data_IF_013977849403
#
_entry.id   IF_013977849403
#
_cell.length_a   1.000
_cell.length_b   1.000
_cell.length_c   1.000
_cell.angle_alpha   90.00
_cell.angle_beta   90.00
_cell.angle_gamma   90.00
#
_symmetry.space_group_name_H-M   'P 1'
#
loop_
_entity.id
_entity.type
_entity.pdbx_description
1 polymer ?
#
# COMPACT_ATOMS: atom_id res chain seq x y z
N UNK A 1 17.19 18.67 -10.28
CA UNK A 1 17.28 17.59 -11.00
C UNK A 1 16.03 16.59 -10.48
N UNK A 2 16.07 16.72 -9.37
CA UNK A 2 14.88 15.67 -8.67
C UNK A 2 13.37 16.47 -8.93
N UNK A 3 13.29 17.17 -8.75
CA UNK A 3 11.69 18.30 -8.81
C UNK A 3 11.58 18.41 -10.73
N UNK A 4 12.39 18.05 -11.22
CA UNK A 4 12.03 17.55 -12.89
C UNK A 4 11.91 16.36 -12.98
N UNK A 5 12.55 15.31 -12.15
CA UNK A 5 12.52 13.72 -12.13
C UNK A 5 10.74 13.50 -11.76
N UNK A 6 10.54 14.54 -10.76
CA UNK A 6 9.35 14.29 -10.38
C UNK A 6 7.98 14.95 -11.51
N UNK A 7 7.97 16.04 -11.78
CA UNK A 7 7.74 16.91 -12.25
C UNK A 7 6.64 17.79 -11.58
N UNK A 8 7.16 18.02 -10.44
CA UNK A 8 6.90 18.76 -9.43
C UNK A 8 7.97 18.73 -8.06
N UNK A 9 7.38 20.52 -7.89
CA UNK A 9 8.43 21.47 -7.27
C UNK A 9 8.19 20.81 -5.84
N UNK A 10 9.32 20.04 -5.58
CA UNK A 10 9.88 19.68 -4.09
C UNK A 10 10.24 20.72 -3.11
N UNK A 11 9.72 20.67 -1.93
CA UNK A 11 10.63 21.62 -0.31
C UNK A 11 12.07 21.57 -0.71
N UNK A 12 12.60 22.77 -0.88
CA UNK A 12 13.68 23.21 -0.75
C UNK A 12 14.54 23.16 0.44
N UNK A 13 13.78 22.84 1.76
CA UNK A 13 14.65 22.68 3.05
C UNK A 13 15.17 21.72 2.98
N UNK A 14 15.12 20.12 2.41
CA UNK A 14 15.74 19.35 2.39
C UNK A 14 16.90 19.24 1.64
N UNK A 15 17.11 20.33 0.53
CA UNK A 15 18.02 20.57 -0.38
C UNK A 15 19.20 21.11 0.39
N UNK A 16 18.90 22.39 1.38
CA UNK A 16 19.97 23.04 1.94
C UNK A 16 21.35 22.82 2.24
N UNK A 17 22.18 23.76 2.36
CA UNK A 17 23.35 23.90 2.59
C UNK A 17 23.82 22.94 3.98
N UNK A 18 24.84 21.95 3.86
CA UNK A 18 24.76 21.42 5.08
C UNK A 18 23.77 20.05 5.39
N UNK A 19 22.43 20.43 4.79
CA UNK A 19 22.08 19.31 4.72
C UNK A 19 22.13 17.80 4.67
N UNK A 20 21.90 17.15 4.79
CA UNK A 20 21.95 15.57 4.66
C UNK A 20 20.76 15.77 3.48
N UNK A 21 21.52 15.36 2.63
CA UNK A 21 20.53 15.07 0.95
C UNK A 21 19.35 13.84 1.04
N UNK A 22 18.54 14.36 0.43
CA UNK A 22 17.00 12.67 0.36
C UNK A 22 17.54 12.10 -0.59
N UNK A 23 17.11 10.41 -0.69
CA UNK A 23 17.84 9.31 -1.70
C UNK A 23 17.25 9.91 -3.10
N UNK A 24 17.54 9.71 -3.83
CA UNK A 24 17.59 9.92 -5.46
C UNK A 24 16.49 8.77 -5.65
N UNK A 25 15.91 8.74 -6.45
CA UNK A 25 14.81 8.24 -7.12
C UNK A 25 15.42 8.33 -9.31
N UNK A 26 15.57 6.80 -9.56
CA UNK A 26 15.72 6.81 -11.18
C UNK A 26 14.50 7.07 -11.67
N UNK A 27 14.29 8.22 -12.59
CA UNK A 27 13.24 8.36 -13.41
C UNK A 27 12.98 7.18 -14.53
N UNK A 28 13.67 6.67 -14.74
CA UNK A 28 13.06 5.15 -15.79
C UNK A 28 12.71 4.03 -14.78
N UNK A 29 12.58 4.02 -13.74
CA UNK A 29 12.44 2.89 -13.08
C UNK A 29 10.70 2.98 -12.88
N UNK A 30 9.81 2.08 -13.30
CA UNK A 30 8.37 1.73 -12.76
C UNK A 30 7.77 1.16 -11.00
N UNK A 31 8.04 1.99 -10.33
CA UNK A 31 7.89 0.97 -9.15
C UNK A 31 6.59 0.19 -8.69
N UNK A 32 5.16 0.61 -9.85
CA UNK A 32 4.26 -0.83 -9.94
C UNK A 32 4.48 -1.87 -10.82
N UNK A 33 5.08 -1.40 -11.80
CA UNK A 33 6.01 -2.91 -12.61
C UNK A 33 6.86 -3.62 -11.55
N UNK A 34 8.28 -3.02 -11.21
CA UNK A 34 8.77 -3.63 -10.16
C UNK A 34 8.53 -3.97 -8.99
N UNK A 35 6.82 -3.70 -8.18
CA UNK A 35 6.67 -4.43 -7.42
C UNK A 35 6.96 -4.09 -5.84
N UNK A 36 7.94 -3.10 -6.10
CA UNK A 36 8.35 -2.70 -4.56
C UNK A 36 8.49 -0.91 -4.68
N UNK A 37 8.06 -0.36 -4.23
CA UNK A 37 7.99 0.74 -3.93
C UNK A 37 8.88 2.01 -2.68
N UNK A 38 10.13 2.00 -2.50
CA UNK A 38 10.89 3.09 -1.87
C UNK A 38 10.04 4.03 -1.32
N UNK A 39 10.39 4.39 0.22
CA UNK A 39 9.88 5.24 1.31
C UNK A 39 9.97 6.52 0.63
N UNK A 40 10.54 6.64 0.07
CA UNK A 40 11.12 8.40 -0.28
C UNK A 40 9.92 8.05 -1.70
N UNK A 41 10.04 7.40 -1.96
CA UNK A 41 8.84 7.78 -3.19
C UNK A 41 7.22 7.76 -3.00
N UNK A 42 7.09 7.07 -1.47
CA UNK A 42 5.95 7.27 -1.45
C UNK A 42 5.26 8.35 -0.42
N UNK A 43 6.56 8.97 0.07
CA UNK A 43 6.76 10.29 0.60
C UNK A 43 6.07 11.36 -0.43
N UNK A 44 7.35 11.56 -1.87
CA UNK A 44 6.99 12.42 -2.89
C UNK A 44 5.21 12.31 -3.09
N UNK A 45 4.97 10.94 -3.33
CA UNK A 45 3.24 11.00 -3.37
C UNK A 45 2.02 11.74 -2.85
N UNK A 46 3.03 11.49 -1.45
CA UNK A 46 1.59 12.20 -0.28
C UNK A 46 1.68 13.69 -0.56
N UNK A 47 3.05 14.02 -1.31
CA UNK A 47 3.20 15.40 -1.02
C UNK A 47 3.01 15.71 -2.04
N UNK A 48 2.27 15.14 -3.12
CA UNK A 48 1.76 15.39 -4.91
C UNK A 48 0.66 15.54 -4.38
N UNK A 49 -0.22 14.33 -3.42
CA UNK A 49 -1.63 14.58 -3.17
C UNK A 49 -2.25 15.70 -2.02
N UNK A 50 -1.05 16.86 -1.56
CA UNK A 50 -1.37 17.93 -0.93
C UNK A 50 -0.93 17.83 0.80
N UNK A 51 -0.67 16.01 1.25
CA UNK A 51 -0.40 16.23 2.66
C UNK A 51 0.87 17.11 3.31
N UNK A 52 0.84 17.88 3.62
CA UNK A 52 1.63 18.70 4.08
C UNK A 52 2.70 18.36 5.04
N UNK A 53 4.03 18.92 4.49
CA UNK A 53 5.10 18.00 5.38
C UNK A 53 5.10 18.71 6.93
N UNK A 54 4.32 18.82 7.83
CA UNK A 54 4.12 19.69 8.93
C UNK A 54 4.17 18.33 10.17
N UNK A 55 4.23 17.21 10.00
CA UNK A 55 4.42 16.20 10.51
C UNK A 55 5.52 15.11 10.94
N UNK A 56 6.21 15.77 10.38
CA UNK A 56 7.29 14.55 10.60
C UNK A 56 9.23 15.49 10.59
N UNK A 57 9.13 16.57 11.34
CA UNK A 57 10.18 17.34 11.55
C UNK A 57 10.09 17.02 12.82
N UNK A 58 10.02 15.55 13.52
CA UNK A 58 10.39 15.26 15.00
C UNK A 58 11.34 14.38 15.18
N UNK A 59 12.43 14.58 14.73
CA UNK A 59 13.73 14.03 15.88
C UNK A 59 14.73 15.43 15.72
N UNK A 60 14.72 16.64 16.89
CA UNK A 60 15.73 17.60 17.45
C UNK A 60 15.02 18.92 16.46
N UNK A 61 14.05 19.51 17.48
CA UNK A 61 14.72 20.70 17.70
C UNK A 61 13.49 21.77 18.46
N UNK A 62 13.93 21.81 19.71
CA UNK A 62 12.45 22.48 20.86
C UNK A 62 12.15 23.85 20.16
N UNK A 63 11.33 24.57 19.91
CA UNK A 63 11.39 25.99 20.11
C UNK A 63 9.27 26.10 20.07
N UNK A 64 8.59 26.64 21.14
CA UNK A 64 7.48 26.91 21.13
C UNK A 64 7.02 28.47 20.84
N UNK A 65 5.60 28.20 20.06
CA UNK A 65 4.41 29.31 20.17
C UNK A 65 3.40 28.92 19.93
N UNK A 66 2.22 29.06 20.50
CA UNK A 66 0.57 28.78 20.54
C UNK A 66 0.10 30.41 19.58
N UNK A 67 -1.51 30.39 19.60
CA UNK A 67 -1.80 30.62 18.66
C UNK A 67 -2.68 31.50 17.84
N UNK A 68 -3.09 31.19 16.68
CA UNK A 68 -3.80 32.64 15.90
C UNK A 68 -4.90 32.18 14.78
N UNK A 69 -6.11 32.25 15.20
CA UNK A 69 -7.58 32.40 14.72
C UNK A 69 -8.06 32.68 13.82
N UNK A 70 -8.69 31.49 12.98
CA UNK A 70 -9.92 31.86 12.67
C UNK A 70 -9.94 32.42 10.78
N UNK A 71 -10.60 31.98 10.51
CA UNK A 71 -12.02 32.75 9.46
C UNK A 71 -12.21 31.92 7.82
N UNK A 72 -13.92 32.01 8.19
CA UNK A 72 -14.82 31.86 7.48
C UNK A 72 -15.06 30.57 6.31
N UNK A 73 -16.28 29.69 6.55
CA UNK A 73 -17.46 29.08 5.55
C UNK A 73 -17.63 29.76 4.41
N UNK A 74 -18.21 29.48 3.37
CA UNK A 74 -19.45 28.83 3.26
C UNK A 74 -19.74 27.73 2.17
N UNK A 75 -20.49 26.70 2.99
CA UNK A 75 -21.76 26.28 2.77
C UNK A 75 -21.93 25.26 1.10
N UNK A 76 -22.59 24.20 1.11
CA UNK A 76 -23.49 23.98 0.18
C UNK A 76 -23.92 22.20 0.63
N UNK A 77 -24.90 22.23 0.88
CA UNK A 77 -25.85 20.97 0.66
C UNK A 77 -25.23 19.37 0.32
N UNK A 78 -25.37 18.47 1.19
CA UNK A 78 -26.45 17.08 0.85
C UNK A 78 -27.20 16.76 1.30
N UNK A 79 -28.35 16.32 1.65
CA UNK A 79 -29.49 15.78 2.70
C UNK A 79 -29.54 14.33 2.47
N UNK A 80 -30.06 13.99 3.62
CA UNK A 80 -30.79 12.44 3.83
C UNK A 80 -30.29 11.81 5.16
N UNK A 81 -31.01 11.42 6.15
CA UNK A 81 -32.47 11.15 6.48
C UNK A 81 -31.70 9.63 6.89
N UNK A 82 -32.07 8.69 8.13
CA UNK A 82 -32.56 9.03 9.16
C UNK A 82 -32.70 7.90 10.00
N UNK A 83 -33.00 8.82 11.21
CA UNK A 83 -33.32 7.22 12.74
C UNK A 83 -32.43 6.26 12.61
N UNK A 84 -31.76 6.37 14.27
CA UNK A 84 -31.62 5.54 15.25
C UNK A 84 -32.61 5.46 16.46
N UNK A 85 -33.25 4.40 16.43
CA UNK A 85 -33.99 4.41 17.49
C UNK A 85 -34.21 2.80 17.84
N UNK A 86 -33.55 2.75 19.25
CA UNK A 86 -33.65 1.70 20.24
C UNK A 86 -33.52 0.58 20.36
N UNK A 87 -32.53 0.38 21.54
CA UNK A 87 -32.23 -0.88 22.36
C UNK A 87 -33.44 -1.96 22.68
N UNK A 88 -32.72 -3.29 23.14
CA UNK A 88 -33.13 -3.78 24.25
C UNK A 88 -34.32 -5.22 23.63
N UNK A 89 -33.47 -6.05 23.10
CA UNK A 89 -34.31 -7.72 23.05
C UNK A 89 -33.04 -8.39 23.28
N UNK A 90 -32.80 -9.08 24.37
CA UNK A 90 -31.78 -9.93 25.24
C UNK A 90 -31.75 -11.07 24.23
N UNK A 91 -30.37 -11.60 23.80
CA UNK A 91 -29.83 -13.25 24.24
C UNK A 91 -31.01 -13.96 24.11
N UNK A 92 -30.79 -14.66 22.76
CA UNK A 92 -30.78 -15.96 22.41
C UNK A 92 -30.94 -16.52 20.83
N UNK A 93 -30.19 -15.44 19.65
CA UNK A 93 -30.08 -15.59 18.36
C UNK A 93 -28.23 -15.41 18.17
N UNK A 94 -27.62 -15.29 19.01
CA UNK A 94 -26.54 -14.80 18.81
C UNK A 94 -25.46 -16.01 17.83
N UNK A 95 -26.00 -17.82 18.20
CA UNK A 95 -25.61 -18.75 18.03
C UNK A 95 -25.54 -19.16 16.25
N UNK A 96 -26.95 -18.91 15.70
CA UNK A 96 -26.88 -18.99 14.74
C UNK A 96 -27.01 -17.88 13.63
N UNK A 97 -26.31 -16.66 14.15
CA UNK A 97 -25.93 -15.83 13.06
C UNK A 97 -23.99 -16.27 12.98
N UNK A 98 -23.81 -16.57 13.64
CA UNK A 98 -22.00 -17.08 13.80
C UNK A 98 -21.89 -17.71 13.21
N UNK A 99 -22.75 -19.34 13.36
CA UNK A 99 -22.76 -20.40 12.41
C UNK A 99 -22.94 -19.34 11.15
N UNK A 100 -23.79 -19.14 10.27
CA UNK A 100 -24.41 -18.79 8.90
C UNK A 100 -22.68 -17.99 8.68
N UNK A 101 -22.55 -16.76 9.52
CA UNK A 101 -20.88 -16.52 8.64
C UNK A 101 -20.04 -17.55 8.42
N UNK A 102 -19.35 -18.48 9.28
CA UNK A 102 -18.62 -19.41 9.09
C UNK A 102 -18.73 -20.20 8.53
N UNK A 103 -20.31 -20.60 7.90
CA UNK A 103 -20.92 -21.57 6.56
C UNK A 103 -20.64 -20.57 5.75
N UNK A 104 -20.71 -19.61 5.10
CA UNK A 104 -20.85 -18.40 4.36
C UNK A 104 -19.11 -18.32 3.88
N UNK A 105 -18.25 -18.02 5.01
CA UNK A 105 -17.00 -18.07 4.65
C UNK A 105 -16.01 -19.75 4.20
N UNK A 106 -16.42 -20.79 4.56
CA UNK A 106 -16.29 -21.81 4.17
C UNK A 106 -17.14 -21.95 2.71
N UNK A 107 -17.98 -21.71 2.16
CA UNK A 107 -18.45 -21.76 0.64
C UNK A 107 -17.88 -20.81 -0.15
N UNK A 108 -17.57 -19.44 0.31
CA UNK A 108 -16.62 -18.54 0.01
C UNK A 108 -15.24 -18.94 -0.58
N UNK A 109 -14.32 -19.60 0.53
CA UNK A 109 -13.49 -20.26 0.25
C UNK A 109 -13.05 -21.14 -0.13
N UNK A 110 -14.27 -22.32 -0.44
CA UNK A 110 -14.30 -23.52 -1.92
C UNK A 110 -14.56 -23.18 -3.35
N UNK A 111 -14.81 -21.85 -3.08
CA UNK A 111 -15.84 -21.63 -4.54
C UNK A 111 -14.32 -20.61 -4.82
N UNK A 112 -13.67 -19.94 -4.36
CA UNK A 112 -12.13 -19.51 -4.41
C UNK A 112 -11.24 -20.71 -5.09
N UNK A 113 -11.11 -21.44 -3.99
CA UNK A 113 -10.34 -22.91 -4.64
C UNK A 113 -10.43 -23.45 -5.68
N UNK A 114 -11.80 -23.58 -6.11
CA UNK A 114 -12.37 -24.34 -6.81
C UNK A 114 -12.39 -23.54 -8.21
N UNK A 115 -12.44 -22.44 -8.90
CA UNK A 115 -12.02 -21.34 -10.01
C UNK A 115 -10.59 -21.28 -9.53
N UNK A 116 -9.34 -21.21 -8.43
CA UNK A 116 -7.64 -21.06 -8.64
C UNK A 116 -7.53 -22.82 -9.50
N UNK A 117 -8.10 -23.75 -9.14
CA UNK A 117 -7.75 -24.95 -9.57
C UNK A 117 -8.14 -24.93 -11.37
N UNK A 118 -9.67 -24.34 -11.80
CA UNK A 118 -10.10 -24.32 -13.11
C UNK A 118 -8.99 -23.48 -13.61
N UNK A 119 -8.53 -22.10 -13.48
CA UNK A 119 -7.39 -21.22 -13.70
C UNK A 119 -5.98 -21.98 -14.32
N UNK A 120 -5.53 -22.76 -13.08
CA UNK A 120 -4.34 -23.87 -13.24
C UNK A 120 -4.47 -24.66 -14.52
N UNK A 121 -5.66 -25.59 -13.97
CA UNK A 121 -5.71 -26.58 -15.20
C UNK A 121 -6.11 -25.71 -16.99
N UNK A 122 -6.60 -24.50 -16.84
CA UNK A 122 -6.49 -23.97 -18.22
C UNK A 122 -5.54 -23.43 -18.60
N UNK A 123 -4.43 -22.73 -17.80
CA UNK A 123 -2.83 -22.51 -18.06
C UNK A 123 -2.21 -23.88 -18.48
N UNK A 124 -2.20 -24.95 -17.83
CA UNK A 124 -1.76 -25.90 -18.41
C UNK A 124 -2.02 -26.35 -19.32
N UNK A 125 -3.26 -26.36 -19.49
CA UNK A 125 -3.83 -27.02 -21.07
C UNK A 125 -3.16 -25.79 -21.97
N UNK A 126 -3.47 -24.61 -21.87
CA UNK A 126 -2.81 -23.30 -22.69
C UNK A 126 -1.60 -23.77 -23.01
N UNK A 127 -0.84 -23.80 -21.98
CA UNK A 127 1.32 -24.13 -22.48
C UNK A 127 1.11 -25.30 -23.15
N UNK A 128 0.06 -26.84 -22.58
CA UNK A 128 0.47 -27.86 -23.85
C UNK A 128 0.26 -27.15 -25.50
N UNK A 129 -0.82 -26.07 -25.28
CA UNK A 129 -0.90 -26.29 -26.83
C UNK A 129 -0.38 -25.26 -27.84
N UNK A 130 0.75 -24.77 -26.85
CA UNK A 130 2.22 -23.97 -27.41
C UNK A 130 3.01 -25.02 -27.91
N UNK A 131 3.28 -23.92 -29.32
CA UNK A 131 4.78 -24.51 -29.53
C UNK A 131 6.11 -25.25 -28.83
N UNK A 132 6.64 -25.71 -29.36
CA UNK A 132 8.28 -26.40 -27.99
C UNK A 132 8.80 -24.90 -27.97
N UNK A 133 9.11 -24.40 -29.29
CA UNK A 133 9.76 -22.73 -28.94
C UNK A 133 9.37 -21.78 -28.15
N UNK A 134 7.53 -21.71 -27.93
CA UNK A 134 6.90 -20.80 -27.32
C UNK A 134 6.86 -21.76 -25.62
N UNK A 135 6.90 -22.57 -25.51
CA UNK A 135 6.37 -22.76 -24.45
C UNK A 135 7.97 -23.13 -23.21
N UNK A 136 9.49 -23.18 -24.23
CA UNK A 136 10.29 -23.09 -23.64
C UNK A 136 10.94 -21.29 -23.00
N UNK A 137 10.30 -20.23 -24.35
CA UNK A 137 10.47 -19.06 -23.93
C UNK A 137 9.77 -18.59 -23.12
N UNK A 138 8.36 -19.05 -22.94
CA UNK A 138 6.94 -18.69 -21.73
C UNK A 138 8.17 -19.09 -20.34
N UNK A 139 8.86 -20.40 -20.53
CA UNK A 139 9.37 -20.98 -18.83
C UNK A 139 10.55 -20.28 -18.59
N UNK A 140 11.26 -19.53 -19.20
CA UNK A 140 12.23 -18.88 -18.96
C UNK A 140 12.38 -17.47 -18.64
N UNK A 141 11.07 -16.77 -19.31
CA UNK A 141 10.27 -15.61 -18.73
C UNK A 141 9.68 -16.12 -17.40
N UNK A 142 8.66 -16.75 -17.37
CA UNK A 142 8.16 -16.73 -15.68
C UNK A 142 9.32 -17.53 -14.69
N UNK A 143 10.39 -17.80 -15.06
CA UNK A 143 11.67 -18.19 -14.22
C UNK A 143 12.37 -16.49 -13.48
N UNK A 144 12.42 -15.84 -14.83
CA UNK A 144 12.70 -14.13 -14.50
C UNK A 144 11.60 -13.64 -13.76
N UNK A 145 10.70 -13.63 -13.83
CA UNK A 145 9.61 -12.83 -13.10
C UNK A 145 9.42 -13.45 -11.64
N UNK A 146 9.37 -14.98 -11.67
CA UNK A 146 9.73 -15.48 -10.02
C UNK A 146 10.67 -14.91 -9.32
N UNK A 147 11.82 -14.95 -10.07
CA UNK A 147 13.37 -14.06 -9.60
C UNK A 147 12.96 -13.01 -9.01
N UNK A 148 12.39 -12.07 -9.68
CA UNK A 148 12.24 -10.84 -9.42
C UNK A 148 11.21 -10.72 -8.04
N UNK A 149 10.06 -11.47 -8.46
CA UNK A 149 9.45 -11.34 -7.08
C UNK A 149 9.80 -12.05 -5.79
N UNK A 150 10.67 -12.86 -5.76
CA UNK A 150 11.37 -13.35 -4.56
C UNK A 150 12.64 -12.63 -4.11
N UNK A 151 12.60 -11.65 -4.89
CA UNK A 151 13.55 -9.97 -4.57
C UNK A 151 13.06 -9.28 -3.58
N UNK A 152 11.75 -9.42 -4.58
CA UNK A 152 10.82 -8.09 -3.50
C UNK A 152 10.44 -8.39 -1.95
N UNK A 153 10.13 -9.88 -2.55
CA UNK A 153 9.56 -10.61 -0.92
C UNK A 153 10.65 -10.28 -0.12
N UNK A 154 11.58 -10.59 -0.45
CA UNK A 154 13.08 -10.49 -0.14
C UNK A 154 13.17 -9.10 1.27
N UNK A 155 13.14 -7.95 0.13
CA UNK A 155 13.05 -6.59 0.46
C UNK A 155 11.78 -6.22 1.53
N UNK A 156 10.76 -6.64 0.58
CA UNK A 156 9.57 -6.40 2.23
C UNK A 156 9.78 -7.03 3.14
N UNK A 157 10.22 -8.07 3.41
CA UNK A 157 10.42 -9.05 4.78
C UNK A 157 11.53 -8.46 5.50
N UNK A 158 13.20 -7.58 4.75
CA UNK A 158 14.01 -7.04 5.79
C UNK A 158 13.44 -5.56 5.95
N UNK A 159 12.34 -5.00 5.39
CA UNK A 159 12.23 -3.07 5.77
C UNK A 159 11.26 -3.69 7.04
N UNK A 160 10.64 -4.58 7.23
CA UNK A 160 9.56 -5.26 8.59
C UNK A 160 10.33 -5.48 9.42
N UNK A 161 11.39 -6.18 9.29
CA UNK A 161 12.71 -6.20 10.57
C UNK A 161 13.19 -5.12 10.81
N UNK A 162 13.43 -4.35 9.92
CA UNK A 162 13.84 -3.11 10.40
C UNK A 162 13.29 -1.82 11.32
N UNK A 163 11.68 -2.09 10.67
CA UNK A 163 11.40 -1.52 11.44
C UNK A 163 10.45 -1.97 12.85
N UNK A 164 10.35 -3.06 13.06
CA UNK A 164 10.56 -3.83 13.97
C UNK A 164 11.96 -3.74 14.93
N UNK A 165 12.73 -3.79 14.69
CA UNK A 165 14.14 -3.47 15.42
C UNK A 165 14.45 -1.96 15.59
N UNK A 166 13.97 -0.79 15.35
CA UNK A 166 14.01 0.55 15.32
C UNK A 166 12.93 0.23 16.29
N UNK A 167 11.55 0.60 16.33
CA UNK A 167 10.40 0.04 17.18
C UNK A 167 10.77 -0.23 18.60
N UNK A 168 11.88 -1.44 18.75
CA UNK A 168 12.78 -2.03 19.86
C UNK A 168 13.92 -1.81 20.26
N UNK A 169 14.56 -0.73 19.59
CA UNK A 169 15.75 0.05 19.94
C UNK A 169 15.67 1.66 21.06
N UNK A 170 14.05 1.61 20.31
CA UNK A 170 13.57 3.30 21.38
C UNK A 170 12.83 2.60 22.50
N UNK A 171 12.98 1.65 22.80
CA UNK A 171 12.19 1.20 24.45
C UNK A 171 13.59 0.87 25.55
#
# INVERSE_FOLDING_TARGET
>A
LDSSNFMFLLPIARYSVGATLPPHLSPWVDNEEEGYKPAYAEEIEKLKNGESIETMVSDDDSIAAEPAETIDEPDADDDSDDSDEEDEQQEDEEDDAKDKKVKAAKAKKKAEKKRLREEEEAHALAKSMMSRKAAHLYGRMQHGIAKKKAKVDKLSSRREELEITKEKGYR
#
